data_IF_516853891578
#
_entry.id   IF_516853891578
#
_cell.length_a   1.000
_cell.length_b   1.000
_cell.length_c   1.000
_cell.angle_alpha   90.00
_cell.angle_beta   90.00
_cell.angle_gamma   90.00
#
_symmetry.space_group_name_H-M   'P 1'
#
loop_
_entity.id
_entity.type
_entity.pdbx_description
1 polymer ?
#
# COMPACT_ATOMS: atom_id res chain seq x y z
N UNK A 1 33.58 -28.17 -16.33
CA UNK A 1 34.17 -26.75 -15.06
C UNK A 1 33.69 -25.72 -14.88
N UNK A 2 32.98 -26.33 -13.43
CA UNK A 2 31.67 -25.19 -13.07
C UNK A 2 32.41 -24.37 -12.01
N UNK A 3 31.69 -23.00 -12.87
CA UNK A 3 32.58 -21.68 -12.21
C UNK A 3 31.49 -21.71 -11.01
N UNK A 4 32.35 -22.13 -9.81
CA UNK A 4 30.90 -21.51 -8.51
C UNK A 4 31.07 -20.14 -8.45
N UNK A 5 30.05 -19.75 -8.69
CA UNK A 5 29.95 -17.93 -8.34
C UNK A 5 30.46 -17.35 -6.83
N UNK A 6 31.04 -16.45 -6.90
CA UNK A 6 32.12 -16.23 -5.65
C UNK A 6 31.11 -16.20 -4.46
N UNK A 7 30.09 -15.24 -4.74
CA UNK A 7 29.07 -15.17 -3.70
C UNK A 7 28.07 -16.41 -2.90
N UNK A 8 27.72 -17.43 -3.67
CA UNK A 8 28.06 -18.66 -2.90
C UNK A 8 28.88 -19.90 -2.19
N UNK A 9 30.23 -19.15 -2.69
CA UNK A 9 31.22 -20.12 -1.73
C UNK A 9 31.41 -19.19 -0.69
N UNK A 10 31.39 -17.62 -0.17
CA UNK A 10 31.28 -16.54 0.77
C UNK A 10 29.83 -17.08 1.63
N UNK A 11 28.92 -17.03 1.73
CA UNK A 11 27.82 -17.56 1.94
C UNK A 11 27.68 -18.73 2.52
N UNK A 12 28.11 -20.21 2.13
CA UNK A 12 28.66 -21.41 2.13
C UNK A 12 29.88 -21.30 3.52
N UNK A 13 30.60 -20.69 3.21
CA UNK A 13 31.97 -20.10 4.33
C UNK A 13 31.25 -19.64 5.24
N UNK A 14 30.37 -18.52 5.27
CA UNK A 14 29.47 -17.60 6.60
C UNK A 14 28.40 -18.63 7.36
N UNK A 15 28.22 -19.71 6.45
CA UNK A 15 27.06 -20.14 7.29
C UNK A 15 27.60 -21.63 8.34
N UNK A 16 28.48 -21.74 8.11
CA UNK A 16 29.38 -22.23 8.97
C UNK A 16 29.44 -23.95 8.78
N UNK A 17 28.43 -24.08 7.70
CA UNK A 17 28.27 -25.21 6.80
C UNK A 17 29.60 -26.62 6.17
N UNK A 18 29.66 -27.37 6.30
CA UNK A 18 30.60 -28.33 5.90
C UNK A 18 30.14 -28.60 4.35
N UNK A 19 28.83 -28.43 4.09
CA UNK A 19 28.25 -29.21 2.22
C UNK A 19 27.70 -28.39 1.63
N UNK A 20 27.76 -27.79 0.53
CA UNK A 20 27.02 -26.72 -0.20
C UNK A 20 25.85 -27.33 0.06
N UNK A 21 24.81 -28.52 0.29
CA UNK A 21 24.07 -28.73 0.00
C UNK A 21 23.01 -28.43 1.19
N UNK A 22 23.71 -28.74 2.79
CA UNK A 22 23.08 -27.92 3.92
C UNK A 22 23.20 -26.74 3.91
N UNK A 23 24.40 -25.63 3.26
CA UNK A 23 24.31 -24.43 3.12
C UNK A 23 23.32 -24.29 2.07
N UNK A 24 22.70 -24.92 1.32
CA UNK A 24 21.48 -24.27 0.56
C UNK A 24 19.97 -24.62 1.06
N UNK A 25 19.95 -25.49 1.73
CA UNK A 25 19.35 -25.90 2.48
C UNK A 25 18.78 -24.91 3.75
N UNK A 26 19.80 -24.40 3.98
CA UNK A 26 19.35 -23.28 5.11
C UNK A 26 19.08 -21.79 4.99
N UNK A 27 20.12 -21.57 3.31
CA UNK A 27 19.52 -20.40 2.69
C UNK A 27 17.79 -20.58 2.41
N UNK A 28 17.44 -21.57 1.96
CA UNK A 28 16.25 -21.97 1.29
C UNK A 28 14.92 -21.88 2.60
N UNK A 29 15.69 -22.49 3.67
CA UNK A 29 14.31 -22.51 4.90
C UNK A 29 14.59 -21.32 5.37
N UNK A 30 15.94 -20.01 5.69
CA UNK A 30 15.87 -18.39 5.93
C UNK A 30 15.05 -17.76 4.64
N UNK A 31 15.27 -17.98 3.76
CA UNK A 31 13.75 -17.31 2.36
C UNK A 31 12.60 -17.59 3.25
N UNK A 32 12.29 -19.08 2.86
CA UNK A 32 10.52 -19.25 3.10
C UNK A 32 10.50 -18.81 4.70
N UNK A 33 11.53 -18.57 5.56
CA UNK A 33 11.03 -17.93 7.01
C UNK A 33 11.19 -16.44 6.66
N UNK A 34 11.46 -15.61 5.93
CA UNK A 34 11.15 -14.18 5.35
C UNK A 34 9.95 -13.94 4.62
N UNK A 35 9.94 -15.15 4.15
CA UNK A 35 8.43 -14.92 2.95
C UNK A 35 7.34 -15.17 3.79
N UNK A 36 7.33 -15.82 5.09
CA UNK A 36 6.02 -15.60 6.03
C UNK A 36 6.03 -15.17 7.42
N UNK A 37 7.04 -14.21 7.15
CA UNK A 37 7.15 -12.83 7.87
C UNK A 37 5.48 -12.06 7.54
N UNK A 38 4.34 -12.18 8.26
CA UNK A 38 3.57 -11.12 7.84
C UNK A 38 3.41 -9.66 7.65
N UNK A 39 3.25 -9.38 6.87
CA UNK A 39 2.74 -7.72 6.27
C UNK A 39 1.79 -6.81 6.24
N UNK A 40 1.67 -6.26 7.76
CA UNK A 40 0.05 -5.43 7.07
C UNK A 40 0.36 -4.23 7.01
N UNK A 41 -0.20 -4.11 5.89
CA UNK A 41 -0.38 -2.92 4.95
C UNK A 41 -1.63 -1.92 5.02
N UNK A 42 -1.74 -1.01 5.57
CA UNK A 42 -2.89 -0.14 6.30
C UNK A 42 -3.34 0.68 5.17
N UNK A 43 -4.63 0.78 4.61
CA UNK A 43 -4.71 1.77 3.54
C UNK A 43 -5.70 2.90 3.91
N UNK A 44 -5.62 4.19 3.69
CA UNK A 44 -6.15 5.40 4.43
C UNK A 44 -6.71 6.32 3.72
N UNK A 45 -7.65 7.64 3.76
CA UNK A 45 -7.30 8.55 3.03
C UNK A 45 -8.83 9.03 2.90
N UNK A 46 -9.72 10.06 2.50
CA UNK A 46 -10.82 10.54 2.12
C UNK A 46 -11.70 9.56 1.96
N UNK A 47 -12.99 9.70 1.98
CA UNK A 47 -14.04 9.31 1.30
C UNK A 47 -14.60 9.11 -0.09
N UNK A 48 -14.24 8.33 -1.35
CA UNK A 48 -14.25 8.63 -2.31
C UNK A 48 -13.35 8.76 -2.98
N UNK A 49 -11.56 8.66 -2.33
CA UNK A 49 -10.62 8.49 -3.02
C UNK A 49 -10.20 7.51 -3.66
N UNK A 50 -11.08 6.66 -3.63
CA UNK A 50 -10.60 5.26 -4.53
C UNK A 50 -9.73 4.03 -3.54
N UNK A 51 -9.97 4.03 -2.91
CA UNK A 51 -9.30 3.10 -1.57
C UNK A 51 -9.32 1.84 -1.89
N UNK A 52 -10.89 1.06 -2.15
CA UNK A 52 -10.91 0.28 -2.60
C UNK A 52 -10.51 -0.67 -3.64
N UNK A 53 -11.02 0.05 -4.71
CA UNK A 53 -10.32 -0.16 -6.18
C UNK A 53 -8.69 -0.09 -6.37
N UNK A 54 -8.14 0.61 -5.63
CA UNK A 54 -6.32 1.01 -5.19
C UNK A 54 -6.44 -0.66 -4.56
N UNK A 55 -6.98 -0.94 -3.53
CA UNK A 55 -6.57 -2.72 -2.69
C UNK A 55 -6.79 -3.43 -4.03
N UNK A 56 -8.22 -3.19 -4.50
CA UNK A 56 -8.00 -4.56 -5.41
C UNK A 56 -7.16 -4.52 -6.95
N UNK A 57 -6.95 -3.12 -7.13
CA UNK A 57 -5.70 -3.05 -7.83
C UNK A 57 -4.04 -3.45 -7.78
N UNK A 58 -3.69 -3.43 -6.43
CA UNK A 58 -3.31 -4.23 -5.64
C UNK A 58 -2.50 -5.46 -5.44
N UNK A 59 -3.98 -5.99 -4.89
CA UNK A 59 -4.33 -7.47 -5.30
C UNK A 59 -4.39 -8.42 -6.88
N UNK A 60 -4.65 -7.02 -7.49
CA UNK A 60 -4.32 -7.95 -9.00
C UNK A 60 -5.92 -8.38 -9.13
N UNK A 61 -6.84 -8.01 -8.22
CA UNK A 61 -8.33 -8.04 -8.97
C UNK A 61 -8.73 -6.58 -9.37
N UNK A 62 -9.77 -7.01 -10.59
CA UNK A 62 -10.61 -6.14 -10.85
C UNK A 62 -11.57 -5.70 -10.09
N UNK A 63 -12.56 -4.65 -9.78
CA UNK A 63 -13.54 -4.26 -9.01
C UNK A 63 -15.05 -4.86 -9.27
N UNK A 64 -14.93 -6.23 -9.73
CA UNK A 64 -16.10 -6.92 -10.06
C UNK A 64 -15.28 -8.45 -9.45
N UNK A 65 -14.86 -8.55 -9.53
CA UNK A 65 -13.73 -9.66 -9.45
C UNK A 65 -14.47 -10.64 -7.94
N UNK A 66 -14.91 -11.62 -7.74
CA UNK A 66 -14.96 -12.12 -6.52
C UNK A 66 -13.95 -12.14 -5.40
N UNK A 67 -14.57 -11.58 -4.52
CA UNK A 67 -13.34 -11.60 -3.06
C UNK A 67 -12.69 -10.03 -3.35
N UNK A 68 -12.95 -9.06 -4.33
CA UNK A 68 -12.61 -7.76 -4.90
C UNK A 68 -13.49 -7.21 -3.17
N UNK A 69 -12.61 -5.84 -2.75
CA UNK A 69 -13.35 -4.99 -1.78
C UNK A 69 -14.22 -4.42 -2.74
N UNK A 70 -15.74 -3.63 -2.09
CA UNK A 70 -16.56 -3.36 -2.53
C UNK A 70 -16.17 -1.74 -2.68
N UNK A 71 -16.56 -1.57 -3.82
CA UNK A 71 -16.08 0.12 -4.58
C UNK A 71 -17.29 0.79 -4.66
N UNK A 72 -17.18 2.04 -4.31
CA UNK A 72 -18.76 3.08 -4.44
C UNK A 72 -18.33 4.35 -3.66
N UNK A 73 -19.28 5.54 -4.08
CA UNK A 73 -19.30 6.79 -3.93
C UNK A 73 -19.63 7.16 -2.03
N UNK A 74 -20.24 6.10 -1.60
CA UNK A 74 -20.62 6.72 -0.54
C UNK A 74 -19.65 5.60 0.92
N UNK A 75 -19.23 6.34 2.17
CA UNK A 75 -18.31 5.49 3.19
C UNK A 75 -18.94 3.98 3.13
N UNK A 76 -18.50 3.37 2.80
CA UNK A 76 -18.60 1.77 2.50
C UNK A 76 -17.68 0.66 3.79
N UNK A 77 -16.74 1.75 4.33
CA UNK A 77 -15.90 1.19 5.70
C UNK A 77 -16.14 1.70 6.70
N UNK A 78 -17.14 1.36 7.55
CA UNK A 78 -17.15 1.65 8.72
C UNK A 78 -15.62 1.11 10.02
N UNK A 79 -15.45 -0.29 9.71
CA UNK A 79 -14.09 -0.62 10.69
C UNK A 79 -13.26 -1.03 9.37
N UNK A 80 -12.12 -1.18 10.10
CA UNK A 80 -10.96 -2.18 9.71
C UNK A 80 -11.16 -3.27 8.81
N UNK A 81 -11.33 -3.08 7.61
CA UNK A 81 -11.42 -4.25 6.49
C UNK A 81 -10.70 -5.10 6.00
N UNK A 82 -9.72 -6.40 6.51
CA UNK A 82 -8.75 -7.26 5.42
C UNK A 82 -8.89 -7.91 4.80
N UNK A 83 -7.81 -7.68 3.71
CA UNK A 83 -8.36 -8.56 2.52
C UNK A 83 -6.54 -9.21 2.23
N UNK A 84 -6.80 -10.71 2.10
CA UNK A 84 -5.51 -10.96 1.70
C UNK A 84 -5.08 -11.17 0.52
N UNK A 85 -3.11 -10.83 -0.19
CA UNK A 85 -2.95 -10.95 -1.38
C UNK A 85 -3.15 -12.47 -1.96
N UNK A 86 -3.80 -12.45 -3.20
CA UNK A 86 -3.64 -13.98 -3.57
C UNK A 86 -2.35 -14.50 -4.49
N UNK A 87 -1.38 -14.19 -4.65
CA UNK A 87 -0.24 -14.50 -4.30
C UNK A 87 0.94 -14.44 -3.46
N UNK A 88 0.85 -13.93 -2.06
CA UNK A 88 1.81 -13.83 -1.60
C UNK A 88 1.06 -13.22 -0.05
N UNK A 89 0.44 -14.80 0.72
CA UNK A 89 -0.47 -15.03 1.13
C UNK A 89 0.04 -14.50 3.20
N UNK A 90 1.39 -14.19 3.26
CA UNK A 90 2.13 -13.33 4.09
C UNK A 90 1.26 -11.64 3.92
N UNK A 91 1.12 -11.26 3.16
CA UNK A 91 0.32 -9.83 2.70
C UNK A 91 -0.82 -9.92 3.05
N UNK A 92 -1.13 -8.83 3.81
CA UNK A 92 -2.25 -8.37 4.70
C UNK A 92 -2.85 -6.76 4.57
N UNK A 93 -3.66 -6.44 3.38
CA UNK A 93 -3.85 -5.14 2.98
C UNK A 93 -5.23 -5.02 4.13
N UNK A 94 -5.30 -3.91 4.61
CA UNK A 94 -6.10 -3.69 5.37
C UNK A 94 -7.21 -1.90 4.92
N UNK A 95 -7.97 -2.43 4.48
CA UNK A 95 -8.81 -1.10 4.60
C UNK A 95 -9.74 -0.30 5.99
N UNK A 96 -9.22 0.78 6.03
CA UNK A 96 -9.69 1.67 7.00
C UNK A 96 -10.16 2.61 6.92
N UNK A 97 -11.42 3.01 7.41
CA UNK A 97 -11.72 4.28 7.90
C UNK A 97 -11.75 5.41 6.94
N UNK A 98 -12.45 6.15 6.23
CA UNK A 98 -12.35 7.28 5.81
C UNK A 98 -12.13 8.84 7.01
N UNK A 99 -10.93 9.49 6.20
CA UNK A 99 -10.39 10.26 7.03
C UNK A 99 -10.99 12.16 6.77
N UNK A 100 -12.20 11.78 6.19
CA UNK A 100 -12.97 12.89 5.78
C UNK A 100 -13.72 13.69 6.65
N UNK A 101 -13.89 13.64 8.00
CA UNK A 101 -14.88 14.34 8.82
C UNK A 101 -14.76 15.34 9.14
N UNK A 102 -15.44 16.21 9.36
CA UNK A 102 -14.90 18.24 10.03
C UNK A 102 -13.97 17.90 11.21
N UNK A 103 -14.36 16.86 11.66
CA UNK A 103 -13.68 17.03 13.35
C UNK A 103 -12.88 16.05 13.41
N UNK A 104 -12.02 15.56 12.31
CA UNK A 104 -11.14 14.60 12.76
C UNK A 104 -10.32 14.52 13.90
N UNK A 105 -9.85 13.65 14.43
CA UNK A 105 -8.47 13.94 15.43
C UNK A 105 -7.94 12.57 15.20
N UNK A 106 -6.47 12.96 14.66
CA UNK A 106 -5.43 11.75 14.11
C UNK A 106 -5.26 11.09 15.48
N UNK A 107 -5.18 11.12 16.54
CA UNK A 107 -4.91 10.41 17.31
C UNK A 107 -5.81 9.14 17.93
N UNK A 108 -6.79 9.75 17.87
CA UNK A 108 -8.28 9.19 18.02
C UNK A 108 -8.69 8.34 17.18
N UNK A 109 -8.26 8.34 16.04
CA UNK A 109 -8.84 7.57 14.71
C UNK A 109 -7.29 6.12 14.58
N UNK A 110 -6.04 7.07 15.04
CA UNK A 110 -5.18 5.85 14.71
C UNK A 110 -5.71 4.60 16.09
N UNK A 111 -5.73 4.97 17.50
CA UNK A 111 -6.59 4.61 18.60
C UNK A 111 -7.51 3.16 18.05
N UNK A 112 -8.63 3.69 16.92
CA UNK A 112 -9.70 3.41 17.06
C UNK A 112 -9.14 2.12 16.02
N UNK A 113 -8.92 2.65 15.08
CA UNK A 113 -8.61 1.50 14.00
C UNK A 113 -7.10 0.58 14.39
N UNK A 114 -6.13 0.40 15.85
CA UNK A 114 -5.67 -0.33 16.37
C UNK A 114 -4.42 -0.26 15.75
N UNK A 115 -4.03 1.09 15.56
CA UNK A 115 -2.29 1.29 14.58
C UNK A 115 -1.41 0.23 14.67
N UNK A 116 -1.20 -0.12 16.11
CA UNK A 116 -0.15 -1.01 16.12
C UNK A 116 0.46 -1.86 15.49
N UNK A 117 -1.04 -3.01 14.93
CA UNK A 117 -1.53 -4.17 13.65
C UNK A 117 -0.93 -3.31 12.61
N UNK A 118 -0.26 -2.51 12.23
CA UNK A 118 -0.29 -2.19 10.52
C UNK A 118 1.31 -1.87 10.53
N UNK A 119 1.74 -2.34 9.81
CA UNK A 119 3.61 -1.97 9.56
C UNK A 119 3.72 -0.88 8.98
N UNK A 120 3.37 -0.33 8.26
CA UNK A 120 3.23 0.92 7.63
C UNK A 120 1.74 1.01 7.09
N UNK A 121 1.30 2.76 6.55
CA UNK A 121 0.23 3.03 6.14
C UNK A 121 0.68 3.94 4.58
N UNK A 122 -0.72 3.44 3.89
CA UNK A 122 -0.70 4.25 2.58
C UNK A 122 -1.87 5.26 2.94
N UNK A 123 -1.36 6.30 2.48
CA UNK A 123 -2.21 7.92 2.59
C UNK A 123 -3.05 7.85 1.68
N UNK A 124 -4.08 7.50 0.56
CA UNK A 124 -4.60 7.76 -0.76
C UNK A 124 -5.34 9.15 -0.62
N UNK A 125 -4.94 9.85 -1.51
CA UNK A 125 -6.03 11.11 -1.74
C UNK A 125 -5.82 11.28 -3.40
N UNK A 126 -7.43 11.59 -4.04
CA UNK A 126 -7.57 12.19 -5.30
C UNK A 126 -7.27 13.75 -5.85
N UNK A 127 -6.71 14.39 -4.73
CA UNK A 127 -7.22 15.96 -4.93
C UNK A 127 -4.94 16.14 -4.76
N UNK A 128 -5.56 17.28 -3.69
CA UNK A 128 -4.20 17.89 -2.75
C UNK A 128 -4.62 17.54 -1.20
N UNK A 129 -3.14 16.74 -1.33
CA UNK A 129 -2.91 16.68 0.53
C UNK A 129 -4.19 17.23 1.42
N UNK A 130 -4.65 17.11 2.16
CA UNK A 130 -5.61 17.97 3.22
C UNK A 130 -5.24 18.18 4.39
N UNK A 131 -5.49 18.99 5.39
CA UNK A 131 -5.18 19.45 6.70
C UNK A 131 -5.18 17.70 7.05
N UNK A 132 -6.36 17.11 7.17
CA UNK A 132 -6.48 15.64 8.06
C UNK A 132 -5.75 14.90 7.39
N UNK A 133 -4.93 15.06 6.57
CA UNK A 133 -3.97 13.74 5.37
C UNK A 133 -2.90 14.54 6.38
N UNK A 134 -2.61 15.68 6.29
CA UNK A 134 -1.20 15.59 6.73
C UNK A 134 -1.00 15.78 8.65
N UNK A 135 -2.24 16.23 9.02
CA UNK A 135 -2.64 15.88 10.50
C UNK A 135 -2.38 14.40 10.98
N UNK A 136 -2.84 13.14 10.41
CA UNK A 136 -2.65 11.58 10.18
C UNK A 136 -1.49 11.55 10.00
N UNK A 137 -0.18 12.39 8.99
CA UNK A 137 1.18 11.66 8.77
C UNK A 137 2.00 12.13 9.82
N UNK A 138 2.16 13.21 9.97
CA UNK A 138 2.28 13.89 11.66
C UNK A 138 2.56 12.73 12.94
N UNK A 139 1.25 12.20 12.79
CA UNK A 139 0.59 11.70 14.06
C UNK A 139 1.48 9.97 13.87
N UNK A 140 1.39 9.34 12.91
CA UNK A 140 1.78 8.18 12.27
C UNK A 140 3.72 8.33 12.80
N UNK A 141 3.64 9.65 11.97
CA UNK A 141 5.56 9.50 12.36
C UNK A 141 6.11 9.89 13.62
N UNK A 142 4.90 10.68 14.87
CA UNK A 142 5.13 10.20 16.37
C UNK A 142 5.20 8.91 16.56
N UNK A 143 4.57 8.11 16.12
CA UNK A 143 4.73 6.26 16.45
C UNK A 143 5.64 6.01 16.42
N UNK A 144 6.48 6.17 15.06
CA UNK A 144 7.50 5.76 14.83
C UNK A 144 6.95 4.68 13.48
N UNK A 145 6.12 5.28 13.05
CA UNK A 145 5.67 4.10 11.67
C UNK A 145 6.09 4.78 10.64
N UNK A 146 6.19 4.16 9.60
CA UNK A 146 6.32 4.40 7.95
C UNK A 146 5.02 4.53 7.41
N UNK A 147 4.76 5.91 6.74
CA UNK A 147 3.54 5.85 5.76
C UNK A 147 4.10 6.59 4.36
N UNK A 148 2.97 6.28 3.35
CA UNK A 148 3.47 6.66 1.69
C UNK A 148 2.45 7.52 1.67
N UNK A 149 2.38 8.73 0.89
CA UNK A 149 1.84 9.56 0.19
C UNK A 149 1.11 8.85 -1.01
N UNK A 150 -0.19 8.60 -1.59
CA UNK A 150 -0.60 8.12 -2.93
C UNK A 150 -1.60 8.90 -3.68
N UNK A 151 -1.21 9.48 -4.41
CA UNK A 151 -2.24 10.45 -5.62
C UNK A 151 -2.92 9.34 -6.59
N UNK A 152 -4.02 9.19 -6.46
CA UNK A 152 -5.05 7.98 -7.28
C UNK A 152 -6.28 9.48 -8.28
N UNK A 153 -6.58 8.70 -9.46
CA UNK A 153 -7.31 9.16 -10.21
C UNK A 153 -6.63 10.66 -10.91
N UNK A 154 -5.52 10.47 -11.26
CA UNK A 154 -4.44 11.57 -11.79
C UNK A 154 -5.01 11.26 -13.61
N UNK A 155 -5.58 10.53 -14.02
CA UNK A 155 -6.19 10.23 -15.12
C UNK A 155 -7.39 11.48 -15.44
N UNK A 156 -7.93 11.50 -14.45
CA UNK A 156 -9.10 12.82 -14.61
C UNK A 156 -8.18 14.07 -14.34
N UNK A 157 -6.78 14.65 -14.25
CA UNK A 157 -6.53 15.68 -14.10
C UNK A 157 -5.57 15.85 -15.58
N UNK A 158 -5.21 14.38 -15.93
CA UNK A 158 -4.57 14.52 -17.26
C UNK A 158 -5.48 14.90 -18.15
N UNK A 159 -7.08 14.48 -18.69
CA UNK A 159 -8.23 14.72 -19.22
C UNK A 159 -8.54 16.19 -19.31
N UNK A 160 -8.56 16.59 -17.81
CA UNK A 160 -9.13 18.00 -17.60
C UNK A 160 -7.67 18.91 -18.30
N UNK A 161 -6.02 18.81 -17.92
CA UNK A 161 -5.44 19.73 -18.67
C UNK A 161 -5.22 19.47 -19.94
N UNK A 162 -5.17 18.65 -20.72
CA UNK A 162 -5.46 18.09 -22.61
C UNK A 162 -6.23 18.95 -22.98
N UNK A 163 -8.11 18.42 -21.99
CA UNK A 163 -8.88 19.52 -22.38
C UNK A 163 -8.49 21.23 -22.37
N UNK A 164 -8.15 21.41 -21.21
CA UNK A 164 -7.72 22.81 -21.23
C UNK A 164 -6.99 23.27 -22.38
N UNK A 165 -5.95 22.90 -23.10
CA UNK A 165 -4.75 23.24 -23.88
C UNK A 165 -5.52 22.88 -25.29
N UNK A 166 -6.59 21.66 -25.33
CA UNK A 166 -7.31 22.03 -27.08
C UNK A 166 -8.21 23.42 -27.22
N UNK A 167 -8.95 23.39 -25.81
CA UNK A 167 -9.57 25.02 -25.88
C UNK A 167 -8.75 26.39 -26.01
N UNK A 168 -7.55 26.13 -25.78
CA UNK A 168 -6.69 27.37 -26.33
C UNK A 168 -5.86 27.57 -27.10
N UNK A 169 -5.69 26.24 -27.46
CA UNK A 169 -5.64 26.38 -29.29
C UNK A 169 -6.36 26.61 -30.38
N UNK A 170 -7.60 26.20 -29.98
CA UNK A 170 -9.05 26.84 -30.56
C UNK A 170 -9.60 28.39 -30.92
N UNK A 171 -8.81 28.85 -29.65
CA UNK A 171 -9.07 30.39 -29.29
C UNK A 171 -8.17 31.41 -30.02
N UNK A 172 -7.25 30.77 -30.81
CA UNK A 172 -6.28 31.60 -31.18
C UNK A 172 -6.22 31.42 -33.09
N UNK A 173 -7.11 30.90 -33.23
CA UNK A 173 -7.81 31.52 -34.95
C UNK A 173 -8.80 31.85 -35.29
N UNK A 174 -8.77 33.15 -35.58
CA UNK A 174 -9.88 34.13 -36.21
C UNK A 174 -10.45 33.16 -37.56
#
# INVERSE_FOLDING_TARGET
MESQDPAVVEAVKASGESTLEKATTKAKETFDQLMNVPLNIAVTGKTGSGKSSFINALRGLNDEDDGAAPTGVTETTMEPTMYEHPEMPNVKIWDLPGIGSPNFKAKKYLNDVKFNTYDFFIILNSERFMENDIMLAKEIRKQKKSFYFVRSKIDNDMSSEKKKKGLMSRSFFP
#
